data_IF_355761648822
#
_entry.id   IF_355761648822
#
_cell.length_a   1.000
_cell.length_b   1.000
_cell.length_c   1.000
_cell.angle_alpha   90.00
_cell.angle_beta   90.00
_cell.angle_gamma   90.00
#
_symmetry.space_group_name_H-M   'P 1'
#
loop_
_entity.id
_entity.type
_entity.pdbx_description
1 polymer ?
#
# COMPACT_ATOMS: atom_id res chain seq x y z
N UNK A 1 -29.62 20.30 7.42
CA UNK A 1 -29.70 19.17 6.77
C UNK A 1 -29.57 18.14 8.43
N UNK A 2 -30.72 17.07 8.67
CA UNK A 2 -30.49 16.27 9.61
C UNK A 2 -30.33 15.23 8.48
N UNK A 3 -29.06 14.40 8.83
CA UNK A 3 -28.52 13.07 8.53
C UNK A 3 -29.12 12.41 9.51
N UNK A 4 -30.02 11.06 8.66
CA UNK A 4 -31.07 10.52 9.43
C UNK A 4 -30.06 9.44 10.26
N UNK A 5 -30.24 8.78 11.09
CA UNK A 5 -29.13 7.85 11.86
C UNK A 5 -29.00 6.58 10.94
N UNK A 6 -30.11 6.13 10.26
CA UNK A 6 -29.30 5.27 8.87
C UNK A 6 -28.28 5.47 8.08
N UNK A 7 -28.59 6.75 7.94
CA UNK A 7 -27.48 7.46 6.75
C UNK A 7 -25.88 7.32 7.45
N UNK A 8 -25.86 7.93 9.14
CA UNK A 8 -25.17 8.08 9.30
C UNK A 8 -23.92 6.82 9.57
N UNK A 9 -24.99 5.15 9.99
CA UNK A 9 -24.32 3.82 9.92
C UNK A 9 -23.70 3.44 8.60
N UNK A 10 -24.65 3.85 7.58
CA UNK A 10 -23.92 3.35 6.01
C UNK A 10 -22.67 3.87 6.08
N UNK A 11 -22.45 5.60 6.53
CA UNK A 11 -21.07 6.39 5.88
C UNK A 11 -20.37 5.81 6.94
N UNK A 12 -20.16 5.23 8.25
CA UNK A 12 -19.50 5.18 8.99
C UNK A 12 -18.32 3.33 8.23
N UNK A 13 -19.52 2.46 8.04
CA UNK A 13 -19.73 1.38 7.39
C UNK A 13 -18.83 1.56 6.00
N UNK A 14 -19.15 1.78 5.50
CA UNK A 14 -18.04 2.06 3.83
C UNK A 14 -16.81 2.67 4.64
N UNK A 15 -16.58 3.95 5.94
CA UNK A 15 -15.72 4.67 6.38
C UNK A 15 -14.49 3.25 6.53
N UNK A 16 -15.12 2.50 7.32
CA UNK A 16 -14.78 1.44 8.12
C UNK A 16 -13.59 0.22 6.78
N UNK A 17 -14.53 -0.05 5.39
CA UNK A 17 -14.54 -0.94 4.87
C UNK A 17 -13.21 -0.29 4.06
N UNK A 18 -13.11 1.30 3.34
CA UNK A 18 -12.26 1.67 3.02
C UNK A 18 -10.90 1.74 3.47
N UNK A 19 -10.87 1.73 4.90
CA UNK A 19 -9.87 1.67 5.94
C UNK A 19 -9.00 0.36 5.99
N UNK A 20 -10.08 -0.76 5.50
CA UNK A 20 -9.37 -1.78 5.59
C UNK A 20 -8.90 -2.27 4.23
N UNK A 21 -9.63 -1.86 3.03
CA UNK A 21 -8.98 -1.97 1.79
C UNK A 21 -7.71 -1.29 1.89
N UNK A 22 -7.47 -0.19 2.38
CA UNK A 22 -6.07 0.77 2.10
C UNK A 22 -5.25 -0.42 3.14
N UNK A 23 -5.45 -0.57 4.28
CA UNK A 23 -4.60 -1.81 5.01
C UNK A 23 -4.30 -2.31 4.37
N UNK A 24 -5.35 -3.38 3.70
CA UNK A 24 -4.71 -4.58 3.22
C UNK A 24 -4.06 -4.39 2.07
N UNK A 25 -4.29 -3.15 1.04
CA UNK A 25 -3.28 -3.00 -0.02
C UNK A 25 -1.94 -2.67 0.34
N UNK A 26 -1.63 -2.12 1.33
CA UNK A 26 -0.21 -1.50 2.30
C UNK A 26 0.65 -2.75 2.38
N UNK A 27 -0.71 -3.66 2.96
CA UNK A 27 0.36 -4.80 3.62
C UNK A 27 1.06 -5.98 2.37
N UNK A 28 -0.09 -6.49 1.79
CA UNK A 28 0.32 -6.65 0.00
C UNK A 28 1.70 -6.42 0.26
N UNK A 29 2.13 -4.80 -0.22
CA UNK A 29 3.12 -4.66 -0.42
C UNK A 29 4.64 -5.05 0.55
N UNK A 30 3.94 -4.62 1.62
CA UNK A 30 4.81 -5.02 2.50
C UNK A 30 5.19 -5.78 2.49
N UNK A 31 4.51 -6.91 2.40
CA UNK A 31 5.03 -8.19 2.52
C UNK A 31 5.98 -8.85 1.72
N UNK A 32 5.70 -8.07 0.08
CA UNK A 32 6.56 -8.49 -0.82
C UNK A 32 7.80 -7.58 -0.91
N UNK A 33 8.10 -6.31 0.18
CA UNK A 33 9.28 -6.34 0.54
C UNK A 33 9.62 -6.93 1.92
N UNK A 34 9.02 -7.51 2.67
CA UNK A 34 9.81 -8.62 3.67
C UNK A 34 10.26 -9.69 2.79
N UNK A 35 10.17 -10.34 2.15
CA UNK A 35 9.81 -11.38 1.21
C UNK A 35 11.32 -11.22 0.15
N UNK A 36 11.90 -9.86 -0.54
CA UNK A 36 13.06 -9.62 -0.47
C UNK A 36 13.83 -9.27 -0.27
N UNK A 37 13.52 -8.68 1.26
CA UNK A 37 14.49 -8.48 2.76
C UNK A 37 14.60 -9.63 3.19
N UNK A 38 14.20 -10.56 3.17
CA UNK A 38 14.46 -12.26 3.88
C UNK A 38 15.19 -13.06 3.04
N UNK A 39 15.07 -12.84 1.40
CA UNK A 39 15.59 -13.99 0.48
C UNK A 39 17.25 -14.06 0.97
N UNK A 40 17.84 -15.37 1.33
CA UNK A 40 19.26 -15.59 2.04
C UNK A 40 20.22 -16.15 0.26
N UNK A 41 19.57 -15.93 -0.88
CA UNK A 41 19.40 -16.11 -2.30
C UNK A 41 20.29 -14.71 -3.10
N UNK A 42 19.85 -13.43 -2.32
CA UNK A 42 19.81 -12.44 -2.66
C UNK A 42 21.41 -11.94 -2.61
N UNK A 43 22.34 -11.71 -3.59
CA UNK A 43 23.05 -10.64 -3.04
C UNK A 43 22.64 -8.99 -2.63
N UNK A 44 23.10 -8.14 -1.73
CA UNK A 44 22.84 -6.93 -1.85
C UNK A 44 22.63 -6.22 -3.01
N UNK A 45 23.55 -6.38 -4.30
CA UNK A 45 22.87 -5.86 -5.38
C UNK A 45 21.36 -6.11 -5.60
N UNK A 46 21.23 -7.41 -5.80
CA UNK A 46 20.05 -8.35 -6.14
C UNK A 46 19.17 -7.86 -5.30
N UNK A 47 19.69 -7.64 -4.01
CA UNK A 47 18.08 -7.25 -2.98
C UNK A 47 17.81 -5.17 -3.51
N UNK A 48 18.68 -4.99 -3.92
CA UNK A 48 18.47 -3.20 -3.75
C UNK A 48 17.55 -2.94 -5.46
N UNK A 49 17.84 -4.00 -6.33
CA UNK A 49 17.30 -4.16 -7.68
C UNK A 49 15.65 -5.21 -7.69
N UNK A 50 15.47 -6.12 -6.59
CA UNK A 50 14.16 -6.33 -6.54
C UNK A 50 13.70 -5.92 -5.67
N UNK A 51 14.06 -4.72 -4.83
CA UNK A 51 13.24 -3.62 -3.93
C UNK A 51 12.94 -2.65 -5.17
N UNK A 52 13.42 -2.44 -5.89
CA UNK A 52 13.31 -1.64 -7.08
C UNK A 52 12.26 -1.64 -8.21
N UNK A 53 12.46 -3.12 -8.42
CA UNK A 53 11.32 -3.83 -9.28
C UNK A 53 9.93 -3.76 -8.04
N UNK A 54 9.58 -3.41 -6.93
CA UNK A 54 8.93 -3.60 -6.18
C UNK A 54 8.02 -2.25 -6.51
N UNK A 55 8.86 -1.20 -6.44
CA UNK A 55 8.80 -0.02 -6.45
C UNK A 55 8.36 0.51 -7.47
N UNK A 56 8.79 0.24 -9.02
CA UNK A 56 8.38 0.84 -9.99
C UNK A 56 6.86 -0.32 -10.22
N UNK A 57 6.55 -1.41 -9.70
CA UNK A 57 5.37 -1.98 -9.91
C UNK A 57 4.03 -1.50 -9.64
N UNK A 58 4.18 -0.90 -7.94
CA UNK A 58 3.66 0.00 -7.40
C UNK A 58 3.24 1.33 -8.03
N UNK A 59 4.30 1.99 -9.51
CA UNK A 59 4.01 3.20 -9.67
C UNK A 59 3.12 2.76 -10.55
N UNK A 60 3.43 1.66 -11.49
CA UNK A 60 2.77 1.56 -12.76
C UNK A 60 1.34 1.20 -12.15
N UNK A 61 1.17 0.14 -11.17
CA UNK A 61 -0.23 0.08 -10.64
C UNK A 61 -1.17 1.28 -9.89
N UNK A 62 0.00 2.65 -9.78
CA UNK A 62 -1.14 3.58 -9.32
C UNK A 62 -1.48 4.45 -9.90
N UNK A 63 -0.50 4.42 -11.51
CA UNK A 63 -0.12 5.39 -12.10
C UNK A 63 0.40 6.74 -11.70
N UNK A 64 1.61 6.23 -11.23
CA UNK A 64 2.56 7.11 -10.55
C UNK A 64 3.96 7.30 -11.38
N UNK A 65 4.33 8.32 -12.15
CA UNK A 65 5.74 8.86 -12.45
C UNK A 65 6.66 8.66 -11.49
N UNK A 66 5.81 9.26 -10.29
CA UNK A 66 7.14 9.35 -9.44
C UNK A 66 6.39 9.50 -7.69
N UNK A 67 6.87 8.49 -6.73
CA UNK A 67 6.36 8.80 -5.47
C UNK A 67 6.46 10.16 -4.95
N UNK A 68 5.58 10.95 -4.29
CA UNK A 68 5.44 11.56 -2.86
C UNK A 68 6.52 11.24 -1.94
N UNK A 69 7.71 12.30 -1.95
CA UNK A 69 8.17 12.63 -0.88
C UNK A 69 7.90 12.91 0.40
N UNK A 70 7.84 11.96 1.73
CA UNK A 70 7.61 12.24 3.02
C UNK A 70 8.15 13.62 3.39
N UNK A 71 6.40 14.49 3.75
CA UNK A 71 6.75 15.65 4.47
C UNK A 71 6.77 15.62 6.05
N UNK A 72 8.09 15.74 6.08
CA UNK A 72 8.19 15.96 7.78
C UNK A 72 7.96 17.07 8.36
#
# INVERSE_FOLDING_TARGET
>A
MQTTPVQKDFVDAIAAEMVTCVDKAVECWMAEFDSVLQDPRLTTLGRLQAIGAVVERYKHATGKSQLRKRSH
#
